data_IF_186594573729
#
_entry.id   IF_186594573729
#
_cell.length_a   1.000
_cell.length_b   1.000
_cell.length_c   1.000
_cell.angle_alpha   90.00
_cell.angle_beta   90.00
_cell.angle_gamma   90.00
#
_symmetry.space_group_name_H-M   'P 1'
#
loop_
_entity.id
_entity.type
_entity.pdbx_description
1 polymer ?
#
# COMPACT_ATOMS: atom_id res chain seq x y z
N UNK A 1 11.01 -1.64 15.81
CA UNK A 1 10.22 -2.74 16.11
C UNK A 1 9.68 -3.55 15.16
N UNK A 2 10.14 -5.22 14.92
CA UNK A 2 9.16 -5.48 13.75
C UNK A 2 7.43 -5.71 14.24
N UNK A 3 7.11 -5.76 13.81
CA UNK A 3 5.65 -5.84 13.76
C UNK A 3 5.20 -7.21 13.84
N UNK A 4 4.13 -8.21 14.69
CA UNK A 4 3.91 -9.11 15.12
C UNK A 4 2.94 -9.58 14.16
N UNK A 5 3.16 -10.39 13.12
CA UNK A 5 2.21 -11.16 12.29
C UNK A 5 0.55 -11.57 12.83
N UNK A 6 -0.17 -11.09 12.79
CA UNK A 6 -1.23 -11.41 13.46
C UNK A 6 -2.56 -11.49 12.61
N UNK A 7 -3.41 -12.74 12.37
CA UNK A 7 -4.59 -12.78 11.38
C UNK A 7 -5.82 -12.06 11.92
N UNK A 8 -6.39 -11.23 10.90
CA UNK A 8 -7.13 -10.12 10.85
C UNK A 8 -8.28 -10.22 9.71
N UNK A 9 -9.68 -10.07 9.98
CA UNK A 9 -10.71 -10.44 9.15
C UNK A 9 -10.79 -8.67 8.46
N UNK A 10 -10.43 -8.27 7.50
CA UNK A 10 -10.75 -7.06 7.23
C UNK A 10 -12.41 -6.42 7.11
N UNK A 11 -12.80 -5.59 7.84
CA UNK A 11 -13.68 -4.74 7.58
C UNK A 11 -13.88 -3.21 7.31
N UNK A 12 -14.98 -2.81 6.47
CA UNK A 12 -14.96 -1.27 6.47
C UNK A 12 -14.74 -0.46 7.17
N UNK A 13 -14.80 -0.64 8.57
CA UNK A 13 -14.18 0.44 9.90
C UNK A 13 -13.13 0.31 10.17
N UNK A 14 -12.25 -0.69 9.44
CA UNK A 14 -10.76 -0.46 9.51
C UNK A 14 -9.97 0.15 8.51
N UNK A 15 -10.65 0.80 7.69
CA UNK A 15 -10.53 2.09 6.44
C UNK A 15 -11.06 2.90 6.76
N UNK A 16 -9.71 3.93 7.79
CA UNK A 16 -10.27 4.91 8.37
C UNK A 16 -9.33 6.20 8.14
N UNK A 17 -8.12 6.00 7.11
CA UNK A 17 -6.90 6.54 6.72
C UNK A 17 -7.83 7.96 5.82
N UNK A 18 -8.63 7.69 5.18
CA UNK A 18 -9.16 8.66 3.97
C UNK A 18 -8.26 8.58 3.15
N UNK A 19 -7.58 7.88 2.72
CA UNK A 19 -6.24 8.31 1.55
C UNK A 19 -5.88 6.65 1.35
N UNK A 20 -5.75 5.94 0.25
CA UNK A 20 -5.37 4.37 -0.05
C UNK A 20 -4.17 3.74 0.84
N UNK A 21 -3.39 5.28 0.82
CA UNK A 21 -1.86 4.92 0.77
C UNK A 21 -1.94 4.77 3.10
N UNK A 22 -2.70 5.70 3.07
CA UNK A 22 -2.92 5.70 4.58
C UNK A 22 -3.55 4.28 5.61
N UNK A 23 -4.33 3.97 4.40
CA UNK A 23 -5.16 2.82 4.72
C UNK A 23 -4.48 1.98 5.21
N UNK A 24 -3.47 1.27 3.77
CA UNK A 24 -2.54 0.12 3.68
C UNK A 24 -1.26 1.00 5.29
N UNK A 25 -0.93 2.05 6.11
CA UNK A 25 0.09 2.02 6.90
C UNK A 25 -1.30 1.47 8.37
N UNK A 26 -2.27 1.80 8.19
CA UNK A 26 -3.40 1.19 8.77
C UNK A 26 -3.08 -0.51 9.25
N UNK A 27 -2.83 -1.11 8.28
CA UNK A 27 -2.70 -2.67 8.24
C UNK A 27 -1.97 -2.88 9.49
N UNK A 28 -0.89 -1.83 10.04
CA UNK A 28 -0.12 -2.32 11.37
C UNK A 28 -1.16 -1.68 12.50
N UNK A 29 -1.59 -1.84 13.37
CA UNK A 29 -2.38 -1.19 14.90
C UNK A 29 -1.15 -1.42 15.82
N UNK A 30 -1.35 -0.94 17.11
CA UNK A 30 -1.13 -0.55 18.25
C UNK A 30 0.81 -0.52 17.94
N UNK A 31 0.84 0.60 16.70
CA UNK A 31 2.39 1.49 16.64
C UNK A 31 2.78 2.20 18.05
N UNK A 32 2.05 2.28 18.56
CA UNK A 32 2.48 3.00 20.21
C UNK A 32 2.33 2.22 21.28
N UNK A 33 2.75 1.10 20.91
CA UNK A 33 2.49 -0.27 21.90
C UNK A 33 3.56 -1.48 21.47
N UNK A 34 2.93 -2.38 20.76
CA UNK A 34 3.42 -4.00 20.51
C UNK A 34 2.80 -3.79 18.93
N UNK A 35 3.35 -3.40 17.98
CA UNK A 35 2.94 -3.47 16.66
C UNK A 35 2.35 -4.32 16.00
N UNK A 36 1.20 -4.93 15.67
CA UNK A 36 0.32 -6.00 15.31
C UNK A 36 0.34 -5.54 13.89
N UNK A 37 0.93 -6.74 12.62
CA UNK A 37 0.67 -6.56 11.26
C UNK A 37 -0.79 -7.54 10.80
N UNK A 38 -1.40 -7.10 10.15
CA UNK A 38 -2.60 -7.79 9.44
C UNK A 38 -2.96 -8.21 8.45
N UNK A 39 -1.99 -7.89 7.79
CA UNK A 39 -0.92 -8.71 6.37
C UNK A 39 -0.53 -10.25 6.99
N UNK A 40 -1.00 -11.17 6.99
CA UNK A 40 -0.76 -12.30 7.04
C UNK A 40 0.09 -13.38 5.99
N UNK A 41 -0.85 -12.79 4.78
CA UNK A 41 0.11 -13.68 3.34
C UNK A 41 -0.67 -12.77 2.61
N UNK A 42 -0.12 -13.39 1.25
CA UNK A 42 -0.80 -12.59 -0.33
C UNK A 42 -2.18 -12.72 -0.31
N UNK A 43 -3.23 -13.81 0.09
CA UNK A 43 -4.44 -13.60 0.34
C UNK A 43 -5.10 -12.66 0.88
N UNK A 44 -4.78 -11.91 1.93
CA UNK A 44 -4.97 -11.50 3.07
C UNK A 44 -4.87 -9.60 2.10
N UNK A 45 -3.77 -9.66 1.97
CA UNK A 45 -3.44 -8.36 0.81
C UNK A 45 -4.33 -8.12 0.18
N UNK A 46 -5.17 -9.15 -0.80
CA UNK A 46 -5.83 -9.14 -2.10
C UNK A 46 -7.47 -8.74 -1.20
N UNK A 47 -7.32 -9.38 0.00
CA UNK A 47 -8.72 -9.13 0.68
C UNK A 47 -9.04 -7.86 1.49
N UNK A 48 -7.59 -6.76 1.88
CA UNK A 48 -7.79 -5.59 1.82
C UNK A 48 -8.26 -4.91 1.21
N UNK A 49 -7.39 -5.19 -0.35
CA UNK A 49 -7.40 -4.40 -1.33
C UNK A 49 -9.03 -4.39 -2.23
N UNK A 50 -9.42 -5.92 -2.08
CA UNK A 50 -11.09 -5.49 -2.28
C UNK A 50 -12.05 -4.59 -2.11
N UNK A 51 -11.90 -4.53 -0.43
CA UNK A 51 -12.06 -3.84 0.18
C UNK A 51 -12.14 -2.45 0.59
N UNK A 52 -11.03 -1.69 -0.17
CA UNK A 52 -10.78 -0.23 -0.43
C UNK A 52 -11.62 -0.26 -1.73
N UNK A 53 -11.86 -0.89 -2.71
CA UNK A 53 -12.75 -0.19 -4.21
C UNK A 53 -11.66 0.42 -5.19
N UNK A 54 -10.20 0.48 -4.67
CA UNK A 54 -9.44 1.65 -5.90
C UNK A 54 -8.93 0.08 -6.57
N UNK A 55 -9.32 -1.64 -6.62
CA UNK A 55 -8.84 -2.21 -7.74
C UNK A 55 -9.60 -2.92 -8.21
N UNK A 56 -9.89 -3.23 -9.46
CA UNK A 56 -10.85 -4.11 -10.09
C UNK A 56 -10.98 -5.41 -9.98
N UNK A 57 -11.72 -5.93 -9.75
CA UNK A 57 -12.63 -7.18 -9.03
C UNK A 57 -11.41 -8.03 -9.85
N UNK A 58 -11.26 -8.30 -11.28
CA UNK A 58 -10.97 -8.96 -12.27
C UNK A 58 -9.42 -8.83 -12.37
N UNK A 59 -8.53 -7.78 -11.54
CA UNK A 59 -7.24 -7.69 -11.68
C UNK A 59 -7.03 -8.95 -10.25
N UNK A 60 -7.92 -8.06 -9.32
CA UNK A 60 -7.81 -9.18 -8.04
C UNK A 60 -7.87 -10.64 -8.28
N UNK A 61 -8.84 -11.24 -8.71
CA UNK A 61 -8.85 -12.78 -9.19
C UNK A 61 -8.05 -13.17 -9.58
N UNK A 62 -7.26 -12.12 -10.75
CA UNK A 62 -5.78 -12.87 -11.59
C UNK A 62 -4.83 -12.42 -10.89
N UNK A 63 -4.32 -11.94 -10.08
CA UNK A 63 -3.31 -11.92 -9.34
C UNK A 63 -3.89 -12.80 -8.32
N UNK A 64 -5.13 -13.48 -7.68
CA UNK A 64 -5.07 -14.70 -6.87
C UNK A 64 -4.39 -15.83 -7.75
N UNK A 65 -4.87 -15.81 -9.16
CA UNK A 65 -4.78 -17.01 -9.78
C UNK A 65 -3.01 -17.00 -10.23
N UNK A 66 -2.44 -15.81 -10.42
CA UNK A 66 -1.27 -15.90 -10.43
C UNK A 66 -0.32 -16.33 -9.22
N UNK A 67 -0.85 -16.04 -8.17
CA UNK A 67 -0.13 -16.12 -6.83
C UNK A 67 -0.02 -17.84 -6.08
N UNK A 68 -0.89 -18.63 -6.68
CA UNK A 68 -1.23 -19.92 -6.98
C UNK A 68 -0.81 -20.68 -7.88
N UNK A 69 -0.73 -20.13 -9.00
CA UNK A 69 0.22 -21.45 -10.71
C UNK A 69 1.38 -20.72 -10.80
N UNK A 70 1.96 -19.93 -10.21
CA UNK A 70 3.58 -19.38 -10.66
C UNK A 70 3.65 -18.86 -12.38
N UNK A 71 2.20 -18.59 -12.92
CA UNK A 71 2.43 -18.30 -14.39
C UNK A 71 3.47 -16.42 -14.43
N UNK A 72 4.19 -16.17 -14.64
CA UNK A 72 4.26 -14.71 -14.74
C UNK A 72 3.60 -14.04 -15.88
N UNK A 73 2.33 -13.52 -15.44
CA UNK A 73 1.91 -12.63 -16.04
C UNK A 73 2.87 -11.66 -16.84
N UNK A 74 3.25 -12.15 -18.07
CA UNK A 74 3.49 -11.31 -19.32
C UNK A 74 4.36 -12.32 -20.24
N UNK A 75 3.51 -12.35 -21.45
CA UNK A 75 3.74 -12.79 -22.84
C UNK A 75 2.96 -12.80 -23.92
N UNK A 76 1.95 -11.81 -24.53
CA UNK A 76 0.88 -12.07 -25.12
C UNK A 76 0.64 -10.39 -26.32
N UNK A 77 1.63 -9.77 -26.67
CA UNK A 77 1.20 -8.51 -27.52
C UNK A 77 1.29 -9.09 -28.98
N UNK A 78 0.40 -9.54 -29.38
CA UNK A 78 -0.49 -10.13 -30.81
C UNK A 78 -0.50 -8.59 -31.19
N UNK A 79 0.58 -8.22 -31.96
CA UNK A 79 0.77 -6.54 -32.62
C UNK A 79 -0.26 -7.34 -34.30
N UNK A 80 -1.05 -7.26 -34.21
CA UNK A 80 -1.52 -7.39 -35.91
C UNK A 80 -1.42 -6.01 -36.53
N UNK A 81 -0.16 -6.46 -37.66
CA UNK A 81 0.37 -5.19 -38.45
C UNK A 81 -0.23 -5.56 -39.12
N UNK A 82 -1.32 -4.54 -39.89
CA UNK A 82 -1.28 -4.02 -41.15
C UNK A 82 -0.65 -2.77 -41.51
N UNK A 83 -0.05 -2.92 -43.30
CA UNK A 83 0.60 -1.73 -43.84
C UNK A 83 1.95 -1.54 -44.11
N UNK A 84 2.62 -2.26 -45.31
CA UNK A 84 3.50 -1.32 -46.56
C UNK A 84 4.84 -1.26 -46.33
N UNK A 85 5.62 -2.02 -46.72
CA UNK A 85 6.50 -1.76 -47.79
C UNK A 85 7.07 -0.29 -48.01
N UNK A 86 8.77 -0.04 -47.95
CA UNK A 86 9.24 0.20 -48.41
C UNK A 86 10.76 0.32 -48.60
N UNK A 87 11.91 -0.21 -48.95
CA UNK A 87 13.39 -0.45 -48.23
C UNK A 87 14.03 0.75 -48.85
N UNK A 88 15.15 1.05 -48.00
CA UNK A 88 16.93 1.27 -48.92
C UNK A 88 17.52 0.76 -47.54
N UNK A 89 18.74 0.17 -48.24
CA UNK A 89 19.72 -0.50 -47.01
C UNK A 89 20.90 0.56 -46.90
N UNK A 90 21.35 0.16 -45.90
CA UNK A 90 22.64 -0.10 -45.62
C UNK A 90 23.43 0.19 -44.45
N UNK A 91 24.58 -0.72 -43.41
CA UNK A 91 25.02 -0.93 -42.78
C UNK A 91 25.31 -1.97 -42.20
N UNK A 92 27.04 -2.58 -42.39
CA UNK A 92 27.31 -3.60 -41.13
C UNK A 92 27.79 -3.41 -39.71
N UNK A 93 27.64 -4.05 -39.15
CA UNK A 93 27.91 -4.47 -38.41
C UNK A 93 27.56 -6.04 -37.35
N UNK A 94 28.94 -6.50 -37.24
CA UNK A 94 29.12 -8.13 -36.66
C UNK A 94 28.31 -8.79 -36.12
N UNK A 95 27.85 -10.12 -36.27
CA UNK A 95 27.11 -10.95 -35.75
C UNK A 95 27.78 -11.62 -34.40
N UNK A 96 27.66 -11.31 -33.29
CA UNK A 96 28.14 -11.58 -32.10
C UNK A 96 26.49 -12.41 -32.16
N UNK A 97 27.03 -14.15 -31.95
CA UNK A 97 25.40 -15.13 -31.84
C UNK A 97 24.71 -14.91 -30.43
N UNK A 98 23.66 -15.46 -30.08
CA UNK A 98 23.39 -15.35 -28.56
C UNK A 98 23.33 -16.99 -28.09
N UNK A 99 24.88 -16.18 -27.06
CA UNK A 99 25.22 -17.28 -25.94
C UNK A 99 23.75 -17.37 -24.87
N UNK A 100 23.47 -18.82 -24.98
CA UNK A 100 22.50 -19.21 -24.27
C UNK A 100 22.73 -19.09 -23.03
N UNK A 101 22.12 -18.02 -22.34
CA UNK A 101 22.00 -16.98 -20.95
C UNK A 101 20.43 -18.42 -20.21
N UNK A 102 21.16 -19.18 -19.99
CA UNK A 102 20.30 -19.72 -18.69
C UNK A 102 19.91 -19.16 -17.93
N UNK A 103 18.24 -18.52 -18.38
CA UNK A 103 17.71 -17.58 -17.21
C UNK A 103 17.78 -17.62 -15.73
N UNK A 104 17.59 -17.12 -14.51
CA UNK A 104 17.04 -17.02 -13.09
C UNK A 104 16.20 -17.99 -13.30
N UNK A 105 15.82 -19.60 -12.47
CA UNK A 105 14.89 -20.33 -12.67
C UNK A 105 13.79 -19.33 -11.94
N UNK A 106 11.96 -19.32 -12.94
CA UNK A 106 11.31 -18.47 -12.48
C UNK A 106 10.46 -18.88 -11.02
N UNK A 107 11.00 -17.89 -10.06
CA UNK A 107 10.02 -18.41 -8.79
C UNK A 107 8.53 -19.09 -8.83
N UNK A 108 8.30 -20.30 -8.32
CA UNK A 108 7.13 -20.57 -7.94
C UNK A 108 5.81 -19.34 -7.74
N UNK A 109 4.95 -19.20 -7.85
CA UNK A 109 3.62 -19.07 -8.10
C UNK A 109 3.69 -18.55 -6.12
N UNK A 110 3.72 -19.03 -5.28
CA UNK A 110 3.54 -18.34 -4.05
C UNK A 110 5.13 -17.78 -3.16
N UNK A 111 6.43 -18.10 -3.78
CA UNK A 111 7.47 -17.47 -3.53
C UNK A 111 7.26 -16.21 -4.20
N UNK A 112 7.01 -16.02 -5.63
CA UNK A 112 6.50 -14.54 -5.88
C UNK A 112 5.91 -13.99 -5.24
N UNK A 113 5.10 -14.05 -4.43
CA UNK A 113 3.57 -13.56 -4.04
C UNK A 113 4.12 -13.16 -2.40
N UNK A 114 4.55 -13.74 -1.66
CA UNK A 114 5.66 -13.78 -0.70
C UNK A 114 6.51 -12.45 -0.43
N UNK A 115 7.39 -12.62 -1.90
CA UNK A 115 8.24 -11.42 -2.46
C UNK A 115 7.45 -10.26 -2.68
N UNK A 116 6.20 -10.17 -3.54
CA UNK A 116 5.62 -8.82 -3.57
C UNK A 116 5.00 -8.35 -2.45
N UNK A 117 4.40 -9.45 -1.23
CA UNK A 117 4.21 -8.94 0.01
C UNK A 117 5.42 -8.07 0.78
N UNK A 118 6.34 -8.89 0.34
CA UNK A 118 7.58 -8.18 1.38
C UNK A 118 7.88 -6.90 0.96
N UNK A 119 7.39 -6.30 -0.85
CA UNK A 119 7.70 -5.09 -1.22
C UNK A 119 6.51 -4.34 -0.20
N UNK A 120 5.47 -4.56 -0.37
CA UNK A 120 4.18 -3.88 -0.05
C UNK A 120 4.39 -3.82 1.76
N UNK A 121 5.12 -4.50 2.21
CA UNK A 121 5.68 -4.37 3.82
C UNK A 121 6.50 -3.21 3.93
N UNK A 122 7.70 -2.98 3.17
CA UNK A 122 8.68 -2.35 3.39
C UNK A 122 8.52 -1.05 2.72
N UNK A 123 7.30 -1.23 1.41
CA UNK A 123 6.69 0.54 1.09
C UNK A 123 6.22 0.97 2.33
N UNK A 124 4.98 0.43 2.98
CA UNK A 124 4.22 0.56 4.05
C UNK A 124 4.88 1.62 5.32
N UNK A 125 6.02 0.13 5.67
CA UNK A 125 7.05 0.84 6.86
C UNK A 125 7.91 2.16 6.45
N UNK A 126 8.71 2.15 5.48
CA UNK A 126 9.35 3.93 4.59
C UNK A 126 7.80 4.58 4.78
N UNK A 127 6.88 4.24 4.00
CA UNK A 127 5.59 5.55 4.01
C UNK A 127 5.29 6.10 4.94
N UNK A 128 5.31 5.23 6.36
CA UNK A 128 4.68 5.18 7.91
C UNK A 128 5.83 6.22 8.43
N UNK A 129 6.92 5.94 8.54
CA UNK A 129 8.01 7.25 9.12
C UNK A 129 8.41 8.10 8.11
N UNK A 130 8.23 8.18 7.16
CA UNK A 130 8.31 9.77 6.04
C UNK A 130 6.91 10.56 6.66
N UNK A 131 5.55 9.80 6.43
CA UNK A 131 4.32 10.35 6.68
C UNK A 131 4.28 11.04 8.57
N UNK A 132 4.86 9.80 9.01
CA UNK A 132 4.73 10.58 10.66
C UNK A 132 5.34 11.73 11.21
N UNK A 133 6.48 12.01 10.32
CA UNK A 133 7.86 12.78 10.73
C UNK A 133 7.24 14.20 10.19
N UNK A 134 6.48 13.76 8.90
CA UNK A 134 6.12 15.06 7.84
C UNK A 134 4.64 15.89 8.87
N UNK A 135 4.06 14.68 9.66
CA UNK A 135 2.52 14.95 10.50
C UNK A 135 3.14 15.75 11.86
N UNK A 136 3.86 15.13 12.50
CA UNK A 136 5.06 15.51 13.61
C UNK A 136 5.61 17.51 13.25
N UNK A 137 5.87 17.71 12.10
CA UNK A 137 6.57 18.43 11.87
C UNK A 137 8.24 18.35 12.26
N UNK A 138 8.63 17.39 12.10
CA UNK A 138 9.93 16.35 12.25
C UNK A 138 10.82 16.78 10.73
N UNK A 139 12.25 16.21 10.83
CA UNK A 139 12.66 16.04 9.67
C UNK A 139 12.43 14.31 9.09
N UNK A 140 12.03 14.32 7.85
CA UNK A 140 11.76 13.04 7.50
C UNK A 140 12.99 12.01 7.37
N UNK A 141 13.31 10.69 7.87
CA UNK A 141 14.95 10.29 8.27
C UNK A 141 14.97 9.87 6.20
N UNK A 142 16.06 10.14 6.76
CA UNK A 142 16.81 10.12 4.93
C UNK A 142 16.44 8.59 4.12
N UNK A 143 17.06 7.38 5.00
CA UNK A 143 16.79 5.95 4.82
C UNK A 143 15.18 5.98 4.07
N UNK A 144 14.14 6.27 5.11
CA UNK A 144 12.78 6.41 4.55
C UNK A 144 12.59 6.87 3.28
N UNK A 145 13.10 8.20 3.12
CA UNK A 145 12.87 8.83 1.91
C UNK A 145 13.09 8.32 0.93
N UNK A 146 14.90 7.84 0.94
CA UNK A 146 15.35 7.06 -0.16
C UNK A 146 14.74 5.71 -0.46
N UNK A 147 13.87 4.80 0.68
CA UNK A 147 13.11 3.59 0.22
C UNK A 147 12.05 4.10 -0.52
N UNK A 148 11.00 4.97 -0.07
CA UNK A 148 10.18 5.59 -1.00
C UNK A 148 10.41 5.94 -2.09
N UNK A 149 11.31 6.85 -2.84
CA UNK A 149 12.02 6.98 -3.93
C UNK A 149 12.38 5.76 -4.96
N UNK A 150 13.03 4.55 -4.06
CA UNK A 150 13.44 3.41 -4.86
C UNK A 150 12.03 2.74 -5.14
N UNK A 151 11.42 2.51 -4.43
CA UNK A 151 9.83 1.79 -4.11
C UNK A 151 9.02 2.75 -5.57
N UNK A 152 8.69 4.12 -5.52
CA UNK A 152 7.97 5.26 -6.28
C UNK A 152 9.02 4.64 -7.64
N UNK A 153 10.30 4.82 -8.09
CA UNK A 153 11.22 4.88 -9.35
C UNK A 153 10.87 3.61 -10.09
N UNK A 154 10.65 2.14 -9.24
CA UNK A 154 10.55 0.98 -9.98
C UNK A 154 9.08 1.08 -10.87
N UNK A 155 7.56 1.57 -9.38
CA UNK A 155 6.53 1.25 -9.89
C UNK A 155 6.45 2.51 -10.88
N UNK A 156 7.39 3.64 -11.42
CA UNK A 156 6.71 4.05 -12.70
C UNK A 156 7.23 4.02 -13.59
N UNK A 157 8.26 3.52 -13.27
CA UNK A 157 9.64 2.52 -14.42
C UNK A 157 8.29 1.43 -15.36
N UNK A 158 7.45 0.82 -14.54
CA UNK A 158 6.79 0.06 -14.79
C UNK A 158 5.37 0.35 -15.00
N UNK A 159 4.89 1.56 -14.84
CA UNK A 159 3.43 2.15 -15.04
C UNK A 159 3.30 2.83 -16.53
N UNK A 160 2.39 2.42 -17.31
CA UNK A 160 1.70 3.24 -18.23
C UNK A 160 1.20 4.65 -17.88
N UNK A 161 1.53 5.42 -18.80
CA UNK A 161 0.18 6.78 -19.24
C UNK A 161 -1.19 6.24 -18.88
N UNK A 162 -1.83 6.83 -18.29
CA UNK A 162 -3.14 6.48 -18.52
C UNK A 162 -4.10 7.81 -18.44
N UNK A 163 -5.14 8.09 -19.00
CA UNK A 163 -6.46 9.44 -18.50
C UNK A 163 -7.50 8.69 -17.85
N UNK A 164 -7.65 9.14 -16.85
CA UNK A 164 -8.92 8.66 -16.24
C UNK A 164 -9.94 10.00 -15.53
N UNK A 165 -11.14 9.50 -15.90
CA UNK A 165 -11.78 11.09 -15.72
C UNK A 165 -11.37 12.17 -16.28
N UNK A 166 -10.66 12.16 -17.35
CA UNK A 166 -10.22 13.71 -17.81
C UNK A 166 -8.39 14.12 -17.21
N UNK A 167 -8.18 13.28 -16.02
CA UNK A 167 -6.84 13.64 -15.39
C UNK A 167 -5.78 12.55 -15.72
N UNK A 168 -4.35 12.90 -16.25
CA UNK A 168 -3.46 12.28 -16.92
C UNK A 168 -2.82 11.91 -15.23
N UNK A 169 -2.61 10.70 -15.26
CA UNK A 169 -1.82 9.71 -14.18
C UNK A 169 -1.03 8.81 -14.96
N UNK A 170 -0.13 8.25 -14.24
CA UNK A 170 0.98 6.82 -14.20
C UNK A 170 -0.52 6.29 -13.67
N UNK A 171 -0.25 5.10 -13.88
CA UNK A 171 -1.38 3.41 -13.57
C UNK A 171 -0.49 2.34 -13.67
N UNK A 172 -0.50 1.32 -12.54
CA UNK A 172 0.35 -0.05 -12.78
C UNK A 172 -1.33 -0.80 -13.17
N UNK A 173 -0.79 -1.81 -14.00
CA UNK A 173 -1.52 -2.79 -14.85
C UNK A 173 -1.51 -4.04 -14.26
N UNK A 174 -1.84 -5.20 -14.41
CA UNK A 174 -1.52 -6.54 -14.10
C UNK A 174 -0.84 -7.28 -14.77
N UNK A 175 -0.80 -6.52 -16.88
CA UNK A 175 0.47 -6.34 -17.12
C UNK A 175 1.50 -5.90 -16.74
N UNK A 176 1.44 -4.89 -16.37
CA UNK A 176 2.73 -4.60 -16.41
C UNK A 176 3.88 -4.88 -14.62
N UNK A 177 2.58 -5.06 -14.13
CA UNK A 177 3.32 -4.98 -12.53
C UNK A 177 3.34 -6.78 -11.98
N UNK A 178 2.48 -7.54 -12.64
CA UNK A 178 2.46 -8.48 -12.23
C UNK A 178 1.58 -8.59 -10.66
N UNK A 179 2.21 -9.78 -10.02
CA UNK A 179 1.67 -9.45 -8.69
C UNK A 179 2.36 -8.09 -7.58
N UNK A 180 3.37 -7.00 -8.20
CA UNK A 180 3.60 -6.38 -7.43
C UNK A 180 2.34 -5.28 -7.98
N UNK A 181 1.29 -5.51 -8.42
CA UNK A 181 -0.11 -4.38 -9.20
C UNK A 181 -0.48 -3.51 -8.42
N UNK A 182 -0.82 -4.38 -6.69
CA UNK A 182 -1.38 -3.35 -5.32
C UNK A 182 0.09 -2.70 -5.38
N UNK A 183 1.59 -3.02 -5.03
CA UNK A 183 2.46 -2.14 -4.39
C UNK A 183 2.51 -0.90 -5.53
N UNK A 184 2.53 -1.15 -6.74
CA UNK A 184 3.13 -0.23 -7.29
C UNK A 184 1.96 0.93 -7.53
N UNK A 185 0.56 0.40 -7.91
CA UNK A 185 -0.53 1.54 -7.79
C UNK A 185 -0.37 2.55 -6.29
N UNK A 186 0.30 1.67 -5.05
CA UNK A 186 0.38 2.17 -3.96
C UNK A 186 1.51 3.41 -3.93
N UNK A 187 2.70 2.80 -4.63
CA UNK A 187 3.93 3.77 -4.66
C UNK A 187 3.83 4.85 -5.61
N UNK A 188 2.43 4.79 -6.84
CA UNK A 188 2.81 5.94 -7.63
C UNK A 188 1.81 7.43 -7.07
N UNK A 189 0.56 6.62 -6.09
CA UNK A 189 -0.20 7.21 -5.22
C UNK A 189 0.39 8.16 -4.09
N UNK A 190 1.40 7.37 -3.47
CA UNK A 190 2.35 7.63 -1.75
C UNK A 190 3.04 9.34 -2.76
N UNK A 191 3.25 9.52 -3.98
CA UNK A 191 4.07 10.66 -4.06
C UNK A 191 2.59 11.88 -4.25
N UNK A 192 1.85 11.76 -4.64
CA UNK A 192 0.80 12.29 -4.67
C UNK A 192 0.26 12.75 -3.52
N UNK A 193 -0.01 11.68 -2.73
CA UNK A 193 -0.11 12.03 -1.30
C UNK A 193 0.60 12.94 -0.57
N UNK A 194 1.89 12.83 -0.65
CA UNK A 194 3.38 13.54 -0.05
C UNK A 194 3.29 14.64 -0.14
N UNK A 195 3.18 15.17 -1.59
CA UNK A 195 2.94 16.26 -1.89
C UNK A 195 1.52 17.17 -1.58
N UNK A 196 0.73 16.65 -1.48
CA UNK A 196 -0.62 17.48 -0.75
C UNK A 196 -0.99 17.15 0.19
N UNK A 197 -0.46 16.62 1.17
CA UNK A 197 -0.49 15.85 2.62
C UNK A 197 -1.04 17.34 3.15
N UNK A 198 -2.34 17.15 3.59
CA UNK A 198 -3.14 18.13 4.50
C UNK A 198 -2.71 18.02 6.18
N UNK A 199 -1.35 18.35 6.39
CA UNK A 199 -0.43 18.01 7.53
C UNK A 199 -1.46 18.37 9.00
N UNK A 200 -2.25 19.77 8.79
CA UNK A 200 -2.98 20.32 9.62
C UNK A 200 -4.26 19.29 9.36
N UNK A 201 -4.62 18.25 9.08
CA UNK A 201 -5.51 17.50 9.41
C UNK A 201 -5.36 16.40 9.30
N UNK A 202 -4.25 15.99 9.37
CA UNK A 202 -3.61 14.62 8.94
C UNK A 202 -3.11 14.12 10.45
N UNK A 203 -3.37 12.90 11.44
CA UNK A 203 -3.48 13.18 12.77
C UNK A 203 -3.14 11.54 13.07
N UNK A 204 -1.97 11.41 13.97
CA UNK A 204 -2.16 9.94 15.10
C UNK A 204 -3.37 9.83 15.77
N UNK A 205 -3.98 8.86 15.45
CA UNK A 205 -4.78 8.44 16.91
C UNK A 205 -4.19 8.27 17.81
N UNK A 206 -4.34 9.16 19.07
CA UNK A 206 -4.34 9.06 20.71
C UNK A 206 -5.01 8.20 21.45
N UNK A 207 -5.63 6.91 20.59
CA UNK A 207 -6.00 5.90 21.51
C UNK A 207 -5.20 4.76 22.00
N UNK A 208 -5.45 4.24 22.91
CA UNK A 208 -4.26 3.35 23.38
C UNK A 208 -4.21 1.86 22.81
N UNK A 209 -2.96 1.65 22.10
CA UNK A 209 -2.45 0.56 21.32
C UNK A 209 -3.35 0.46 19.85
N UNK A 210 -3.78 1.97 19.52
CA UNK A 210 -3.69 2.65 17.65
C UNK A 210 -2.87 2.63 17.66
N UNK A 211 -2.30 4.26 17.65
CA UNK A 211 -1.47 4.98 16.42
C UNK A 211 -1.46 5.22 15.24
N UNK A 212 -3.00 4.84 14.69
CA UNK A 212 -3.14 4.86 13.20
C UNK A 212 -3.42 6.37 12.71
N UNK A 213 -3.43 6.38 11.75
CA UNK A 213 -3.06 7.58 10.57
C UNK A 213 -4.25 7.89 10.37
N UNK A 214 -4.84 8.83 10.44
CA UNK A 214 -5.92 9.73 9.39
C UNK A 214 -6.10 10.85 9.31
N UNK A 215 -6.64 11.42 7.91
CA UNK A 215 -7.06 12.53 7.42
C UNK A 215 -8.46 12.91 7.56
N UNK A 216 -8.15 13.75 9.04
CA UNK A 216 -9.76 14.54 9.56
C UNK A 216 -10.69 15.55 8.56
N UNK A 217 -11.08 14.51 7.97
CA UNK A 217 -12.72 14.93 6.82
C UNK A 217 -13.38 15.88 7.51
N UNK A 218 -13.71 15.60 9.20
CA UNK A 218 -14.67 16.62 9.31
C UNK A 218 -15.14 17.88 9.37
N UNK A 219 -16.12 18.39 9.40
CA UNK A 219 -16.57 19.66 8.89
C UNK A 219 -15.41 20.78 9.20
N UNK A 220 -15.73 20.45 10.89
CA UNK A 220 -15.25 20.89 11.67
C UNK A 220 -13.43 21.13 11.80
N UNK A 221 -13.10 20.32 11.04
CA UNK A 221 -11.60 19.77 11.53
C UNK A 221 -11.07 19.65 12.79
N UNK A 222 -11.81 19.16 14.22
CA UNK A 222 -12.06 18.64 15.41
C UNK A 222 -11.57 16.82 15.48
N UNK A 223 -11.77 16.21 14.41
CA UNK A 223 -11.56 14.94 15.34
C UNK A 223 -10.01 14.56 15.44
N UNK A 224 -10.82 13.78 16.33
CA UNK A 224 -9.42 13.67 17.74
C UNK A 224 -8.83 12.11 17.00
N UNK A 225 -9.81 11.35 17.04
CA UNK A 225 -9.68 9.62 16.80
C UNK A 225 -10.04 9.20 15.14
N UNK A 226 -9.46 8.03 14.95
CA UNK A 226 -9.21 7.68 13.56
C UNK A 226 -10.99 6.87 13.73
N UNK A 227 -11.60 6.41 14.76
CA UNK A 227 -13.00 6.33 14.74
C UNK A 227 -13.66 6.29 15.95
N UNK A 228 -14.45 6.90 16.04
CA UNK A 228 -15.58 7.31 17.05
C UNK A 228 -16.06 6.26 17.78
N UNK A 229 -16.44 5.26 16.88
CA UNK A 229 -17.29 3.37 17.05
C UNK A 229 -16.25 2.92 18.26
N UNK A 230 -14.73 2.84 17.86
CA UNK A 230 -13.76 2.35 18.82
C UNK A 230 -12.95 3.50 19.77
N UNK A 231 -11.67 4.21 19.07
CA UNK A 231 -11.12 4.86 20.21
C UNK A 231 -11.88 5.61 20.46
N UNK A 232 -12.77 6.39 20.24
CA UNK A 232 -13.56 7.83 20.81
C UNK A 232 -14.12 6.97 22.02
N UNK A 233 -15.33 5.98 21.66
CA UNK A 233 -15.80 5.53 22.80
C UNK A 233 -14.59 4.50 24.13
N UNK A 234 -13.58 4.09 23.60
CA UNK A 234 -13.31 3.63 24.60
C UNK A 234 -12.37 4.50 25.21
N UNK A 235 -11.87 6.05 24.92
CA UNK A 235 -11.41 6.60 25.88
C UNK A 235 -12.75 7.54 26.34
N UNK A 236 -13.64 7.47 26.20
CA UNK A 236 -14.85 8.04 27.49
C UNK A 236 -15.22 6.67 28.15
N UNK A 237 -14.91 5.50 27.44
CA UNK A 237 -15.50 4.54 29.17
C UNK A 237 -14.55 4.51 30.46
N UNK A 238 -13.18 4.42 29.46
CA UNK A 238 -11.87 4.86 30.45
C UNK A 238 -12.07 6.08 31.95
N UNK A 239 -12.52 6.82 30.77
CA UNK A 239 -12.94 8.19 31.88
C UNK A 239 -13.68 8.20 32.84
N UNK A 240 -15.18 7.79 32.26
CA UNK A 240 -16.07 7.32 33.47
C UNK A 240 -15.66 6.13 34.13
N UNK A 241 -15.04 4.98 33.99
CA UNK A 241 -14.50 3.73 35.12
C UNK A 241 -13.74 4.87 36.04
N UNK A 242 -12.52 5.75 36.05
CA UNK A 242 -11.81 6.37 36.61
C UNK A 242 -12.32 7.53 37.49
N UNK A 243 -13.67 7.86 36.68
CA UNK A 243 -14.47 8.98 37.90
C UNK A 243 -15.12 8.05 38.89
N UNK A 244 -15.74 7.06 38.54
CA UNK A 244 -16.55 6.20 39.49
C UNK A 244 -15.49 5.86 40.39
N UNK A 245 -14.11 4.98 40.27
CA UNK A 245 -13.10 4.45 41.40
C UNK A 245 -12.56 5.80 42.23
N UNK A 246 -12.59 7.44 41.87
CA UNK A 246 -11.85 8.25 42.67
C UNK A 246 -12.83 9.02 42.99
N UNK A 247 -14.52 8.65 43.02
CA UNK A 247 -16.07 8.79 43.45
C UNK A 247 -16.28 7.92 44.61
N UNK A 248 -15.83 6.92 44.65
CA UNK A 248 -15.65 5.68 45.64
C UNK A 248 -17.96 5.58 46.59
N UNK A 249 -18.13 4.85 45.24
CA UNK A 249 -18.68 4.14 46.47
C UNK A 249 -18.33 2.36 45.60
N UNK A 250 -17.63 1.73 46.50
CA UNK A 250 -17.35 0.25 45.94
C UNK A 250 -18.61 -0.31 46.71
N UNK A 251 -18.95 -1.59 46.03
CA UNK A 251 -20.11 -2.26 46.96
C UNK A 251 -19.16 -3.17 47.52
N UNK A 252 -19.85 -2.91 48.96
CA UNK A 252 -19.70 -4.28 49.86
C UNK A 252 -20.73 -5.48 49.68
#
# INVERSE_FOLDING_TARGET
>A
MAATITPHTFRPRDLVGGHLVIDLLNTVTARDAEPLDWLDGYPRLLEWAALTGHFAPEDLATLGRLAESGQTGAAGASATSGASTTAVASGSAAALGPASASGPASASGPVAAEQALARVRELREALHDLIAALVHGEAAPAEAVERVEGHWKGAAAAARLAVHEGTPGLRATVETSGLDRIHDEIALQALDLVRTLPRERTRVCPGQRCGWLFIDGSRAGRRRWCDMGTCGNAAKGRTHYQRKRATGTGPT
#
